data_IF_093940776275
#
_entry.id   IF_093940776275
#
_cell.length_a   1.000
_cell.length_b   1.000
_cell.length_c   1.000
_cell.angle_alpha   90.00
_cell.angle_beta   90.00
_cell.angle_gamma   90.00
#
_symmetry.space_group_name_H-M   'P 1'
#
loop_
_entity.id
_entity.type
_entity.pdbx_description
1 polymer ?
#
# COMPACT_ATOMS: atom_id res chain seq x y z
N UNK A 1 14.27 9.49 -13.90
CA UNK A 1 12.75 9.25 -13.81
C UNK A 1 12.61 10.21 -12.77
N UNK A 2 11.35 10.91 -13.04
CA UNK A 2 10.59 12.05 -12.04
C UNK A 2 10.10 11.54 -10.92
N UNK A 3 10.66 12.01 -10.14
CA UNK A 3 10.12 11.91 -8.74
C UNK A 3 8.34 12.22 -8.65
N UNK A 4 8.09 13.49 -9.30
CA UNK A 4 6.49 13.97 -8.79
C UNK A 4 5.42 12.74 -9.62
N UNK A 5 5.99 11.80 -10.52
CA UNK A 5 5.44 10.69 -11.40
C UNK A 5 5.31 9.93 -10.41
N UNK A 6 6.31 9.30 -10.03
CA UNK A 6 6.31 8.35 -8.98
C UNK A 6 5.63 8.70 -7.90
N UNK A 7 5.62 9.54 -7.15
CA UNK A 7 4.80 10.39 -6.02
C UNK A 7 3.41 9.75 -6.66
N UNK A 8 2.83 10.61 -7.90
CA UNK A 8 1.78 10.63 -8.35
C UNK A 8 0.61 9.14 -8.73
N UNK A 9 2.03 8.37 -9.15
CA UNK A 9 0.99 7.19 -9.45
C UNK A 9 1.03 6.06 -7.87
N UNK A 10 2.18 6.80 -6.94
CA UNK A 10 1.80 5.79 -5.88
C UNK A 10 0.72 6.00 -5.16
N UNK A 11 -0.13 7.37 -5.19
CA UNK A 11 -0.92 8.43 -4.74
C UNK A 11 -2.18 7.89 -5.56
N UNK A 12 -2.40 7.36 -6.90
CA UNK A 12 -3.38 7.05 -7.43
C UNK A 12 -3.80 5.53 -7.37
N UNK A 13 -2.08 4.95 -6.66
CA UNK A 13 -3.02 3.07 -6.33
C UNK A 13 -3.64 3.18 -4.69
N UNK A 14 -2.52 4.26 -4.12
CA UNK A 14 -3.58 3.76 -2.85
C UNK A 14 -4.90 4.55 -2.89
N UNK A 15 -4.83 5.23 -3.73
CA UNK A 15 -6.56 5.54 -3.88
C UNK A 15 -7.58 4.11 -4.74
N UNK A 16 -6.83 3.65 -5.66
CA UNK A 16 -7.29 2.44 -5.94
C UNK A 16 -7.42 1.22 -5.26
N UNK A 17 -6.85 0.90 -4.25
CA UNK A 17 -6.60 0.29 -3.19
C UNK A 17 -7.75 0.52 -2.16
N UNK A 18 -7.67 1.65 -1.65
CA UNK A 18 -8.49 2.41 -1.00
C UNK A 18 -10.05 2.04 -1.12
N UNK A 19 -10.12 2.48 -2.27
CA UNK A 19 -11.47 2.00 -3.21
C UNK A 19 -11.92 0.64 -3.13
N UNK A 20 -11.28 -0.24 -3.61
CA UNK A 20 -11.39 -1.77 -3.33
C UNK A 20 -11.62 -2.13 -2.04
N UNK A 21 -10.73 -1.90 -0.96
CA UNK A 21 -10.92 -2.47 0.23
C UNK A 21 -12.25 -1.94 0.96
N UNK A 22 -13.09 -0.53 0.31
CA UNK A 22 -14.37 0.33 1.07
C UNK A 22 -15.30 -0.98 0.40
N UNK A 23 -15.50 -1.01 -0.87
CA UNK A 23 -16.55 -1.31 -1.49
C UNK A 23 -16.74 -2.41 -1.87
N UNK A 24 -14.87 -3.50 -2.41
CA UNK A 24 -15.07 -4.74 -3.03
C UNK A 24 -14.17 -5.45 -2.24
N UNK A 25 -13.85 -5.57 -1.18
CA UNK A 25 -13.22 -6.52 -0.19
C UNK A 25 -14.36 -8.49 -0.31
N UNK A 26 -12.89 -9.09 -1.05
CA UNK A 26 -13.62 -10.26 -0.74
C UNK A 26 -13.77 -11.67 -0.03
N UNK A 27 -14.37 -11.31 1.20
CA UNK A 27 -14.43 -12.21 1.78
C UNK A 27 -14.67 -13.79 1.72
N UNK A 28 -14.11 -15.01 1.99
CA UNK A 28 -14.84 -16.29 2.25
C UNK A 28 -15.70 -16.44 2.85
N UNK A 29 -16.62 -17.40 2.53
CA UNK A 29 -17.70 -17.85 3.63
C UNK A 29 -17.53 -18.03 5.25
N UNK A 30 -17.59 -17.27 5.94
CA UNK A 30 -17.67 -17.13 6.86
C UNK A 30 -18.83 -16.75 8.26
N UNK A 31 -18.69 -17.11 9.37
CA UNK A 31 -19.72 -16.28 10.51
C UNK A 31 -19.90 -14.83 10.60
N UNK A 32 -21.32 -14.31 10.19
CA UNK A 32 -21.80 -12.77 10.47
C UNK A 32 -20.75 -12.64 11.18
N UNK A 33 -20.46 -12.42 12.28
CA UNK A 33 -19.93 -11.94 13.35
C UNK A 33 -18.40 -11.67 13.00
N UNK A 34 -17.48 -12.70 11.57
CA UNK A 34 -16.77 -12.60 11.35
C UNK A 34 -16.52 -11.78 10.09
N UNK A 35 -17.75 -11.63 9.64
CA UNK A 35 -17.77 -10.71 8.44
C UNK A 35 -17.97 -9.49 8.78
N UNK A 36 -18.54 -9.20 9.85
CA UNK A 36 -18.64 -7.78 10.27
C UNK A 36 -17.39 -6.95 10.86
N UNK A 37 -16.38 -8.31 11.37
CA UNK A 37 -15.00 -7.73 11.71
C UNK A 37 -14.28 -6.91 10.33
N UNK A 38 -14.09 -8.19 9.59
CA UNK A 38 -13.94 -8.28 8.48
C UNK A 38 -13.80 -6.97 7.51
N UNK A 39 -15.09 -6.43 7.21
CA UNK A 39 -15.75 -5.65 6.68
C UNK A 39 -15.40 -4.20 7.39
N UNK A 40 -15.43 -4.34 8.28
CA UNK A 40 -14.85 -2.77 9.35
C UNK A 40 -13.55 -2.93 9.19
N UNK A 41 -13.03 -3.92 9.42
CA UNK A 41 -11.35 -3.32 9.32
C UNK A 41 -10.73 -3.07 7.33
N UNK A 42 -11.62 -3.59 6.58
CA UNK A 42 -11.60 -3.15 5.27
C UNK A 42 -11.96 -2.19 5.21
N UNK A 43 -12.63 -1.56 5.55
CA UNK A 43 -12.99 0.03 5.52
C UNK A 43 -12.36 0.68 5.99
N UNK A 44 -11.78 0.03 7.47
CA UNK A 44 -10.82 1.29 8.06
C UNK A 44 -9.41 1.24 6.99
N UNK A 45 -9.12 0.08 7.04
CA UNK A 45 -7.97 0.37 5.63
C UNK A 45 -7.63 1.22 4.36
N UNK A 46 -8.95 0.68 4.04
CA UNK A 46 -9.75 1.89 2.75
C UNK A 46 -9.81 2.78 2.97
N UNK A 47 -10.14 3.78 4.20
CA UNK A 47 -10.19 4.93 4.41
C UNK A 47 -8.32 5.09 4.82
N UNK A 48 -7.43 4.65 5.53
CA UNK A 48 -6.31 4.86 5.95
C UNK A 48 -5.34 5.08 4.19
N UNK A 49 -5.81 4.29 3.44
CA UNK A 49 -5.22 4.10 1.88
C UNK A 49 -5.57 5.91 1.25
N UNK A 50 -6.78 5.82 1.41
CA UNK A 50 -7.25 7.37 0.96
C UNK A 50 -6.91 8.29 1.28
N UNK A 51 -6.49 8.30 3.41
CA UNK A 51 -5.45 9.31 3.32
C UNK A 51 -4.45 9.69 2.77
N UNK A 52 -3.62 8.25 2.72
CA UNK A 52 -2.22 8.22 2.38
C UNK A 52 -2.30 8.96 0.76
N UNK A 53 -3.51 8.20 -0.15
CA UNK A 53 -3.68 8.84 -1.49
C UNK A 53 -3.85 10.46 -1.28
N UNK A 54 -4.56 11.03 -0.31
CA UNK A 54 -4.56 12.60 0.33
C UNK A 54 -3.04 13.12 0.19
N UNK A 55 -2.33 12.40 0.96
CA UNK A 55 -1.00 13.64 1.97
C UNK A 55 -0.21 13.18 0.53
N UNK A 56 -0.10 12.38 -0.57
CA UNK A 56 1.09 12.07 -1.67
C UNK A 56 0.47 12.67 -2.52
N UNK A 57 -0.96 12.88 -2.82
CA UNK A 57 -1.42 13.14 -4.62
C UNK A 57 -0.85 15.06 -3.97
N UNK A 58 -1.65 15.52 -2.74
CA UNK A 58 -1.37 16.94 -3.01
C UNK A 58 -0.24 17.20 -2.72
N UNK A 59 1.20 16.79 -2.10
CA UNK A 59 2.22 16.79 -1.60
C UNK A 59 2.90 16.72 -2.93
N UNK A 60 2.46 16.63 -4.49
CA UNK A 60 3.41 16.79 -5.84
C UNK A 60 3.44 18.42 -6.04
N UNK A 61 3.10 19.06 -5.24
CA UNK A 61 3.16 20.79 -5.88
C UNK A 61 4.28 21.01 -5.11
N UNK A 62 5.53 19.91 -4.18
CA UNK A 62 6.58 20.62 -3.38
C UNK A 62 7.62 20.73 -4.03
N UNK A 63 8.30 21.21 -3.76
CA UNK A 63 9.91 21.19 -4.45
C UNK A 63 10.93 19.82 -4.81
N UNK A 64 11.56 19.31 -5.39
CA UNK A 64 12.00 17.99 -5.72
C UNK A 64 12.45 17.43 -4.81
N UNK A 65 13.22 18.35 -4.08
CA UNK A 65 13.54 17.85 -2.43
C UNK A 65 12.86 17.23 -1.46
N UNK A 66 11.54 18.10 -1.48
CA UNK A 66 10.82 17.42 -0.84
C UNK A 66 9.96 16.17 -1.40
N UNK A 67 9.95 16.00 -2.65
CA UNK A 67 8.92 14.92 -2.84
C UNK A 67 10.08 13.69 -2.43
N UNK A 68 11.04 14.06 -3.06
CA UNK A 68 12.48 12.93 -2.48
C UNK A 68 11.93 12.34 -1.05
N UNK A 69 12.25 13.34 0.04
CA UNK A 69 12.07 13.09 0.70
C UNK A 69 11.04 11.71 1.44
N UNK A 70 9.51 12.59 0.93
CA UNK A 70 8.24 11.73 1.00
C UNK A 70 8.45 10.52 0.70
N UNK A 71 8.71 10.52 -0.57
CA UNK A 71 9.44 9.06 -1.27
C UNK A 71 9.88 8.20 -0.47
N UNK A 72 11.20 8.22 -0.13
CA UNK A 72 11.86 7.62 1.02
C UNK A 72 10.86 7.63 2.06
N UNK A 73 10.48 8.35 2.90
CA UNK A 73 9.50 8.00 3.95
C UNK A 73 8.43 7.17 3.72
N UNK A 74 7.64 7.56 2.59
CA UNK A 74 6.59 6.35 2.17
C UNK A 74 7.05 5.07 1.80
N UNK A 75 8.24 4.80 1.31
CA UNK A 75 8.60 3.65 0.91
C UNK A 75 9.62 3.07 2.28
N UNK A 76 10.15 3.68 3.12
CA UNK A 76 10.21 3.11 4.38
C UNK A 76 8.90 2.50 5.09
N UNK A 77 7.73 3.45 5.15
CA UNK A 77 6.50 2.87 5.69
C UNK A 77 6.32 2.11 4.85
N UNK A 78 6.09 1.82 3.57
CA UNK A 78 5.80 0.20 2.62
C UNK A 78 7.10 -1.08 3.52
N UNK A 79 7.86 -0.71 3.49
CA UNK A 79 8.60 -1.75 3.90
C UNK A 79 7.97 -2.59 5.30
N UNK A 80 7.24 -1.89 6.11
CA UNK A 80 7.00 -2.33 7.28
C UNK A 80 5.59 -3.45 6.70
N UNK A 81 4.86 -2.57 5.77
CA UNK A 81 3.73 -2.96 5.11
C UNK A 81 4.18 -4.42 4.23
N UNK A 82 5.43 -4.62 3.50
CA UNK A 82 6.04 -5.45 3.25
C UNK A 82 6.15 -6.52 3.93
N UNK A 83 6.87 -6.56 4.91
CA UNK A 83 7.23 -7.55 6.37
C UNK A 83 5.91 -8.11 6.70
N UNK A 84 4.67 -7.18 6.99
CA UNK A 84 3.70 -7.96 7.17
C UNK A 84 2.76 -8.59 6.00
N UNK A 85 2.80 -8.04 5.17
CA UNK A 85 2.61 -8.97 4.07
C UNK A 85 3.09 -10.16 3.37
N UNK A 86 4.45 -10.19 3.62
CA UNK A 86 5.80 -11.31 3.46
C UNK A 86 5.20 -12.37 4.84
N UNK A 87 4.74 -12.11 6.06
CA UNK A 87 4.23 -12.69 7.43
C UNK A 87 2.92 -13.59 7.01
N UNK A 88 1.69 -13.19 6.38
CA UNK A 88 1.13 -13.82 6.12
C UNK A 88 0.55 -14.45 4.71
N UNK A 89 1.35 -13.89 4.07
CA UNK A 89 1.31 -14.89 2.49
C UNK A 89 2.15 -15.81 2.39
N UNK A 90 3.26 -15.95 3.45
CA UNK A 90 3.89 -16.78 2.95
C UNK A 90 4.40 -17.48 4.66
N UNK A 91 4.52 -16.73 5.44
CA UNK A 91 5.33 -17.22 6.76
C UNK A 91 3.63 -18.19 7.61
N UNK A 92 2.63 -17.67 7.42
CA UNK A 92 1.35 -17.78 7.97
C UNK A 92 0.39 -18.79 6.76
N UNK A 93 0.79 -18.86 5.56
CA UNK A 93 0.06 -19.11 4.68
C UNK A 93 -1.03 -20.55 4.93
N UNK A 94 0.24 -21.52 5.61
CA UNK A 94 -0.85 -22.93 5.76
C UNK A 94 -2.27 -22.70 7.06
N UNK A 95 -1.29 -21.62 7.77
CA UNK A 95 -2.91 -21.35 9.20
C UNK A 95 -3.87 -20.65 8.19
N UNK A 96 -3.46 -19.75 7.59
CA UNK A 96 -4.42 -18.27 6.82
C UNK A 96 -5.50 -18.86 5.61
N UNK A 97 -4.57 -20.26 5.13
CA UNK A 97 -5.13 -20.53 3.77
C UNK A 97 -6.19 -19.42 3.07
N UNK A 98 -7.22 -19.38 2.42
CA UNK A 98 -7.58 -18.62 1.35
C UNK A 98 -7.55 -16.96 1.89
N UNK A 99 -7.59 -17.07 2.73
CA UNK A 99 -7.41 -15.42 3.72
C UNK A 99 -5.59 -15.09 3.99
N UNK A 100 -4.64 -15.92 3.22
CA UNK A 100 -3.38 -15.46 3.28
C UNK A 100 -3.54 -14.71 2.20
N UNK A 101 -1.71 -13.57 2.11
CA UNK A 101 -1.73 -12.45 1.52
C UNK A 101 -1.15 -13.22 -0.12
N UNK A 102 -2.05 -13.34 -1.02
CA UNK A 102 -1.56 -13.74 -2.29
C UNK A 102 -0.42 -13.42 -3.13
N UNK A 103 0.55 -13.90 -3.14
CA UNK A 103 1.79 -13.94 -3.73
C UNK A 103 1.93 -12.89 -5.01
N UNK A 104 1.44 -13.15 -5.98
CA UNK A 104 1.41 -11.31 -6.69
C UNK A 104 1.35 -10.48 -6.15
N UNK A 105 0.60 -10.30 -4.43
CA UNK A 105 0.23 -8.70 -4.06
C UNK A 105 1.71 -8.86 -3.49
N UNK A 106 2.18 -9.54 -3.05
CA UNK A 106 3.30 -9.53 -2.09
C UNK A 106 4.59 -8.89 -2.91
N UNK A 107 4.70 -9.42 -4.39
CA UNK A 107 5.42 -8.84 -5.15
C UNK A 107 4.93 -7.71 -5.94
N UNK A 108 3.63 -7.49 -5.89
CA UNK A 108 3.93 -5.81 -6.40
C UNK A 108 3.61 -4.81 -5.39
N UNK A 109 4.00 -5.08 -3.99
CA UNK A 109 4.25 -4.10 -3.16
C UNK A 109 5.67 -4.22 -3.18
N UNK A 110 6.45 -5.34 -3.26
CA UNK A 110 7.83 -4.72 -2.85
C UNK A 110 8.18 -4.37 -4.08
N UNK A 111 7.72 -4.23 -4.93
CA UNK A 111 8.26 -3.74 -6.71
C UNK A 111 7.96 -2.40 -6.37
N UNK A 112 6.52 -2.04 -5.48
CA UNK A 112 6.15 -0.47 -5.47
C UNK A 112 7.43 0.44 -4.33
N UNK A 113 7.78 -0.36 -3.47
CA UNK A 113 7.99 -0.29 -2.67
C UNK A 113 9.73 0.01 -3.06
N UNK A 114 10.32 -0.94 -3.94
CA UNK A 114 11.69 -0.55 -4.26
C UNK A 114 11.77 0.55 -5.28
N UNK A 115 10.75 0.62 -5.73
CA UNK A 115 10.59 2.06 -7.09
C UNK A 115 10.62 3.51 -6.21
N UNK A 116 10.08 3.09 -4.73
CA UNK A 116 9.97 5.07 -4.50
C UNK A 116 10.89 5.09 -3.50
N UNK A 117 11.81 4.58 -3.06
CA UNK A 117 13.26 3.92 -2.44
C UNK A 117 14.22 4.73 -3.26
N UNK A 118 13.90 3.60 -4.91
CA UNK A 118 15.04 4.26 -5.63
C UNK A 118 15.06 5.63 -6.07
N UNK A 119 13.36 5.77 -6.46
CA UNK A 119 13.08 7.84 -6.71
C UNK A 119 13.50 8.77 -6.13
N UNK A 120 13.64 8.63 -4.41
CA UNK A 120 14.07 9.32 -3.27
C UNK A 120 15.42 8.79 -3.13
N UNK A 121 15.80 8.22 -3.22
CA UNK A 121 17.17 8.22 -2.83
C UNK A 121 18.23 8.75 -3.97
N UNK A 122 17.69 8.78 -5.25
CA UNK A 122 18.79 8.66 -6.25
C UNK A 122 19.69 10.04 -6.40
N UNK A 123 20.90 10.20 -6.19
CA UNK A 123 21.23 11.69 -6.65
C UNK A 123 21.28 12.88 -7.75
N UNK A 124 20.99 14.13 -7.50
CA UNK A 124 20.37 15.08 -8.58
C UNK A 124 21.71 14.75 -9.50
N UNK A 125 21.93 14.72 -10.47
CA UNK A 125 23.03 14.75 -11.78
C UNK A 125 23.21 16.33 -12.38
#
# INVERSE_FOLDING_TARGET
MNPKTVLTVIAVLNALHGILWIFFLPLPEMGEEAVLIGTTYGKIVGCLNLVIFSILFFSRELEPTSIKRILVGTGVGFLFLNALTINHGIIKAEELGELATPLPVIIVWALITIWMLSAGLRKEQ
#
